data_IF_978815059072
#
_entry.id   IF_978815059072
#
_cell.length_a   1.000
_cell.length_b   1.000
_cell.length_c   1.000
_cell.angle_alpha   90.00
_cell.angle_beta   90.00
_cell.angle_gamma   90.00
#
_symmetry.space_group_name_H-M   'P 1'
#
loop_
_entity.id
_entity.type
_entity.pdbx_description
1 polymer ?
#
# COMPACT_ATOMS: atom_id res chain seq x y z
N UNK A 1 36.70 11.56 8.08
CA UNK A 1 36.50 11.84 9.43
C UNK A 1 36.21 13.10 10.36
N UNK A 2 36.70 14.25 9.34
CA UNK A 2 36.45 16.06 9.90
C UNK A 2 34.95 16.11 9.42
N UNK A 3 34.45 15.96 8.11
CA UNK A 3 33.61 16.10 7.74
C UNK A 3 32.10 15.55 8.09
N UNK A 4 32.40 14.40 8.90
CA UNK A 4 31.25 13.97 9.38
C UNK A 4 31.17 14.34 10.87
N UNK A 5 31.88 14.80 11.68
CA UNK A 5 31.71 15.28 12.96
C UNK A 5 31.02 16.88 13.26
N UNK A 6 31.18 17.29 11.45
CA UNK A 6 30.89 19.05 11.14
C UNK A 6 29.52 18.53 10.88
N UNK A 7 28.88 17.92 9.96
CA UNK A 7 27.73 17.17 9.93
C UNK A 7 26.72 16.97 11.51
N UNK A 8 27.36 16.04 12.29
CA UNK A 8 26.95 16.12 13.53
C UNK A 8 26.69 17.11 14.55
N UNK A 9 27.47 17.98 14.20
CA UNK A 9 27.33 19.16 15.02
C UNK A 9 26.00 20.03 14.30
N UNK A 10 26.32 20.22 13.38
CA UNK A 10 24.82 20.53 12.29
C UNK A 10 23.77 20.32 12.68
N UNK A 11 23.62 18.81 12.71
CA UNK A 11 22.33 18.19 12.86
C UNK A 11 22.12 17.97 14.66
N UNK A 12 22.96 18.04 15.43
CA UNK A 12 23.03 18.41 17.09
C UNK A 12 22.37 20.08 17.03
N UNK A 13 22.87 20.85 16.34
CA UNK A 13 22.28 22.39 16.78
C UNK A 13 21.09 22.39 16.20
N UNK A 14 20.89 21.51 15.03
CA UNK A 14 19.01 22.21 14.61
C UNK A 14 18.34 20.93 15.47
N UNK A 15 18.65 20.10 15.95
CA UNK A 15 18.08 19.29 16.83
C UNK A 15 17.40 20.21 18.49
N UNK A 16 18.69 20.96 18.58
CA UNK A 16 18.63 21.30 19.99
C UNK A 16 17.54 22.84 19.73
N UNK A 17 17.74 23.63 18.73
CA UNK A 17 17.25 24.68 17.96
C UNK A 17 15.34 24.33 17.92
N UNK A 18 15.26 22.86 17.46
CA UNK A 18 13.75 22.25 17.30
C UNK A 18 12.91 21.55 19.10
N UNK A 19 14.05 21.33 19.38
CA UNK A 19 13.91 21.00 20.96
C UNK A 19 13.21 22.32 21.28
N UNK A 20 13.86 23.50 21.91
CA UNK A 20 13.48 25.00 22.14
C UNK A 20 12.83 25.78 21.71
N UNK A 21 12.17 25.29 20.14
CA UNK A 21 10.63 25.53 19.76
C UNK A 21 9.70 25.29 20.40
N UNK A 22 10.01 23.77 20.46
CA UNK A 22 8.77 22.83 20.94
C UNK A 22 8.66 22.97 22.52
N UNK A 23 9.18 23.31 23.21
CA UNK A 23 9.36 23.75 24.56
C UNK A 23 8.78 24.88 25.06
N UNK A 24 8.96 26.41 24.06
CA UNK A 24 8.14 27.90 24.01
C UNK A 24 6.69 27.25 23.53
N UNK A 25 6.22 26.65 22.88
CA UNK A 25 5.32 25.98 22.57
C UNK A 25 4.25 25.13 23.15
N UNK A 26 5.03 24.15 23.80
CA UNK A 26 4.48 23.51 24.96
C UNK A 26 4.42 24.86 25.91
N UNK A 27 5.29 25.88 26.73
CA UNK A 27 5.34 26.88 27.97
C UNK A 27 4.22 27.47 27.62
N UNK A 28 3.43 28.14 26.08
CA UNK A 28 2.76 28.97 25.61
C UNK A 28 1.36 28.55 25.84
N UNK A 29 1.57 26.91 25.60
CA UNK A 29 0.04 26.19 25.30
C UNK A 29 -0.39 25.74 26.78
N UNK A 30 0.44 25.94 28.04
CA UNK A 30 0.12 25.72 29.18
C UNK A 30 -0.78 26.97 29.93
N UNK A 31 -0.60 27.88 29.60
CA UNK A 31 -1.71 29.33 29.79
C UNK A 31 -3.10 29.29 29.22
N UNK A 32 -3.38 28.20 28.23
CA UNK A 32 -4.12 28.38 27.25
C UNK A 32 -4.81 27.30 27.48
N UNK A 33 -4.54 26.45 28.23
CA UNK A 33 -5.12 24.82 28.40
C UNK A 33 -6.65 24.94 28.47
N UNK A 34 -7.40 25.55 28.98
CA UNK A 34 -9.05 25.28 29.17
C UNK A 34 -10.00 24.93 27.26
N UNK A 35 -9.61 25.71 26.51
CA UNK A 35 -10.08 25.29 24.82
C UNK A 35 -9.52 25.22 23.78
N UNK A 36 -7.94 25.41 23.85
CA UNK A 36 -7.48 25.36 22.40
C UNK A 36 -5.70 24.59 22.33
N UNK A 37 -6.35 23.27 22.41
CA UNK A 37 -5.35 22.12 21.71
C UNK A 37 -4.48 22.49 20.86
N UNK A 38 -3.18 21.88 21.05
CA UNK A 38 -1.92 22.03 20.08
C UNK A 38 -2.32 22.22 19.10
N UNK A 39 -3.40 21.80 17.73
CA UNK A 39 -3.57 22.27 16.77
C UNK A 39 -5.12 22.58 16.41
N UNK A 40 -4.92 24.06 15.75
CA UNK A 40 -6.04 24.82 15.56
C UNK A 40 -6.91 24.02 14.85
N UNK A 41 -7.57 24.42 14.68
CA UNK A 41 -9.38 23.43 14.41
C UNK A 41 -8.94 23.21 12.97
N UNK A 42 -9.10 23.71 12.21
CA UNK A 42 -8.57 23.60 10.44
C UNK A 42 -7.37 22.70 10.39
N UNK A 43 -6.29 22.72 11.08
CA UNK A 43 -4.86 21.82 10.81
C UNK A 43 -5.65 20.56 11.12
N UNK A 44 -6.65 20.76 12.61
CA UNK A 44 -7.04 19.30 12.77
C UNK A 44 -8.27 18.38 11.98
N UNK A 45 -8.78 19.36 10.88
CA UNK A 45 -9.25 18.92 9.90
C UNK A 45 -8.97 18.25 8.74
N UNK A 46 -7.90 19.51 8.49
CA UNK A 46 -6.70 18.94 6.97
C UNK A 46 -5.98 17.85 7.49
N UNK A 47 -5.30 17.43 8.68
CA UNK A 47 -4.53 16.59 9.37
C UNK A 47 -5.72 15.22 8.70
N UNK A 48 -6.85 15.06 9.04
CA UNK A 48 -7.78 13.79 9.32
C UNK A 48 -8.27 13.79 8.17
N UNK A 49 -8.06 14.83 7.10
CA UNK A 49 -8.55 15.02 5.41
C UNK A 49 -7.64 13.68 4.99
N UNK A 50 -6.43 13.99 5.32
CA UNK A 50 -4.70 13.45 4.30
C UNK A 50 -4.95 11.95 4.93
N UNK A 51 -5.57 11.49 6.45
CA UNK A 51 -5.10 10.40 6.90
C UNK A 51 -6.37 9.39 6.29
N UNK A 52 -7.85 9.98 5.93
CA UNK A 52 -8.38 9.28 5.08
C UNK A 52 -8.04 8.95 3.57
N UNK A 53 -7.17 10.14 2.68
CA UNK A 53 -7.05 10.13 1.82
C UNK A 53 -6.23 8.86 1.36
N UNK A 54 -4.83 8.58 2.49
CA UNK A 54 -3.72 7.68 2.78
C UNK A 54 -4.26 6.31 2.76
N UNK A 55 -4.91 6.29 3.97
CA UNK A 55 -6.39 4.94 4.03
C UNK A 55 -6.57 4.16 2.72
N UNK A 56 -7.65 5.48 1.77
CA UNK A 56 -8.36 5.16 0.94
C UNK A 56 -7.10 4.61 -0.43
N UNK A 57 -6.32 5.16 -0.55
CA UNK A 57 -5.14 4.77 -1.55
C UNK A 57 -4.41 3.61 -0.83
N UNK A 58 -3.96 3.29 0.06
CA UNK A 58 -3.52 2.05 0.57
C UNK A 58 -4.54 0.65 0.52
N UNK A 59 -6.04 1.20 1.14
CA UNK A 59 -6.94 0.09 0.25
C UNK A 59 -6.60 -0.76 -1.05
N UNK A 60 -7.43 0.60 -1.88
CA UNK A 60 -7.01 0.72 -3.40
C UNK A 60 -5.50 -0.17 -3.58
N UNK A 61 -4.58 -0.09 -3.51
CA UNK A 61 -3.17 -0.65 -3.68
C UNK A 61 -3.19 -1.94 -3.10
N UNK A 62 -3.86 -2.23 -1.85
CA UNK A 62 -4.20 -3.71 -1.75
C UNK A 62 -5.30 -4.47 -2.31
N UNK A 63 -5.98 -3.76 -2.76
CA UNK A 63 -6.81 -4.71 -3.76
C UNK A 63 -6.30 -5.12 -4.65
N UNK A 64 -5.28 -3.95 -5.82
CA UNK A 64 -5.08 -4.13 -7.03
C UNK A 64 -3.64 -5.44 -6.52
N UNK A 65 -2.97 -5.04 -5.51
CA UNK A 65 -1.98 -6.79 -5.63
C UNK A 65 -3.17 -7.58 -5.19
N UNK A 66 -4.02 -7.63 -4.73
CA UNK A 66 -5.12 -8.58 -4.49
C UNK A 66 -5.19 -9.31 -5.51
N UNK A 67 -5.99 -8.42 -6.60
CA UNK A 67 -5.79 -8.89 -7.63
C UNK A 67 -4.91 -8.99 -9.06
N UNK A 68 -4.21 -8.71 -9.12
CA UNK A 68 -2.95 -8.84 -9.74
C UNK A 68 -2.23 -10.36 -9.17
N UNK A 69 -2.32 -10.77 -8.08
CA UNK A 69 -1.96 -12.23 -7.65
C UNK A 69 -3.41 -13.51 -7.46
N UNK A 70 -4.09 -12.73 -8.14
CA UNK A 70 -5.29 -13.89 -8.37
C UNK A 70 -5.02 -13.78 -9.79
N UNK A 71 -5.24 -12.88 -11.01
CA UNK A 71 -4.55 -13.02 -11.83
C UNK A 71 -3.63 -14.01 -12.01
N UNK A 72 -2.49 -13.65 -11.78
CA UNK A 72 -1.36 -14.44 -11.41
C UNK A 72 -1.65 -16.13 -11.28
N UNK A 73 -2.31 -16.43 -10.06
CA UNK A 73 -2.72 -18.09 -9.67
C UNK A 73 -3.84 -18.28 -10.67
N UNK A 74 -4.27 -17.53 -11.48
CA UNK A 74 -5.24 -18.33 -12.27
C UNK A 74 -4.66 -18.36 -13.45
N UNK A 75 -3.73 -17.56 -14.21
CA UNK A 75 -2.71 -18.22 -15.24
C UNK A 75 -1.69 -19.28 -14.70
N UNK A 76 -1.22 -19.55 -13.91
CA UNK A 76 -0.64 -20.72 -13.26
C UNK A 76 -1.31 -22.01 -13.55
N UNK A 77 -2.45 -21.80 -12.88
CA UNK A 77 -3.52 -22.72 -12.70
C UNK A 77 -4.08 -23.23 -14.48
N UNK A 78 -4.17 -22.11 -15.01
CA UNK A 78 -5.44 -21.74 -16.16
C UNK A 78 -4.12 -22.66 -17.56
N UNK A 79 -2.86 -21.98 -17.47
CA UNK A 79 -2.27 -21.98 -18.80
C UNK A 79 -2.82 -21.29 -19.88
N UNK A 80 -2.25 -20.76 -20.81
CA UNK A 80 -2.45 -20.90 -22.08
C UNK A 80 -3.19 -21.01 -22.39
N UNK A 81 -4.46 -20.85 -23.45
CA UNK A 81 -5.46 -21.24 -24.18
C UNK A 81 -5.00 -22.43 -25.22
N UNK A 82 -5.54 -24.02 -25.73
CA UNK A 82 -4.80 -24.67 -26.74
C UNK A 82 -5.73 -23.84 -27.86
N UNK A 83 -4.44 -24.54 -28.91
CA UNK A 83 -4.85 -23.80 -29.91
C UNK A 83 -5.40 -25.25 -31.03
N UNK A 84 -6.89 -24.05 -31.35
CA UNK A 84 -8.05 -24.80 -31.87
C UNK A 84 -7.84 -24.77 -33.36
N UNK A 85 -7.12 -23.73 -33.96
CA UNK A 85 -7.18 -23.45 -35.63
C UNK A 85 -6.53 -24.41 -36.17
N UNK A 86 -5.39 -24.96 -35.31
CA UNK A 86 -4.39 -26.02 -36.42
C UNK A 86 -4.12 -27.53 -35.92
N UNK A 87 -5.73 -27.73 -35.34
CA UNK A 87 -6.40 -29.37 -34.64
C UNK A 87 -7.00 -29.61 -35.59
N UNK A 88 -6.04 -31.19 -35.85
CA UNK A 88 -7.18 -32.24 -35.91
C UNK A 88 -7.98 -32.37 -35.71
N UNK A 89 -9.12 -33.27 -36.01
CA UNK A 89 -10.39 -33.93 -35.83
C UNK A 89 -9.77 -35.08 -34.22
N UNK A 90 -9.23 -35.84 -34.06
CA UNK A 90 -8.61 -36.57 -33.51
C UNK A 90 -8.07 -35.69 -32.04
N UNK A 91 -7.38 -34.80 -32.36
CA UNK A 91 -6.59 -33.95 -31.54
C UNK A 91 -7.86 -33.18 -30.65
N UNK A 92 -8.92 -32.25 -31.52
CA UNK A 92 -10.10 -31.67 -30.85
C UNK A 92 -11.00 -33.11 -30.08
N UNK A 93 -10.77 -34.33 -30.33
CA UNK A 93 -11.32 -34.94 -29.65
C UNK A 93 -11.31 -35.61 -27.90
N UNK A 94 -9.49 -35.59 -28.10
CA UNK A 94 -8.50 -35.62 -26.80
C UNK A 94 -8.50 -34.62 -26.18
N UNK A 95 -8.57 -33.14 -26.83
CA UNK A 95 -8.76 -31.64 -25.96
C UNK A 95 -10.27 -32.34 -24.98
N UNK A 96 -11.40 -32.31 -25.96
CA UNK A 96 -12.55 -32.25 -25.10
C UNK A 96 -12.57 -33.06 -23.97
N UNK A 97 -12.29 -34.52 -24.15
CA UNK A 97 -12.20 -35.15 -22.91
C UNK A 97 -11.82 -35.12 -21.80
N UNK A 98 -9.83 -33.83 -21.96
CA UNK A 98 -8.77 -33.47 -21.06
C UNK A 98 -9.50 -32.28 -20.21
N UNK A 99 -10.07 -31.42 -20.87
CA UNK A 99 -11.12 -30.58 -20.41
C UNK A 99 -12.56 -30.99 -19.44
N UNK A 100 -12.81 -31.78 -20.12
CA UNK A 100 -14.68 -32.82 -19.64
C UNK A 100 -13.78 -33.26 -17.90
N UNK A 101 -12.60 -33.74 -18.19
CA UNK A 101 -11.65 -34.90 -16.92
C UNK A 101 -11.53 -33.56 -15.69
N UNK A 102 -11.14 -32.36 -16.47
CA UNK A 102 -10.58 -31.55 -15.52
C UNK A 102 -11.88 -30.88 -14.90
N UNK A 103 -12.84 -30.88 -15.52
CA UNK A 103 -13.80 -29.81 -15.01
C UNK A 103 -14.34 -31.00 -13.94
N UNK A 104 -14.60 -32.02 -14.39
CA UNK A 104 -15.14 -33.07 -13.21
C UNK A 104 -14.16 -33.12 -11.79
N UNK A 105 -12.79 -33.20 -12.22
CA UNK A 105 -12.28 -33.08 -10.99
C UNK A 105 -12.07 -31.53 -10.06
N UNK A 106 -12.50 -30.91 -10.86
CA UNK A 106 -12.70 -29.86 -9.93
C UNK A 106 -14.15 -29.32 -8.93
N UNK A 107 -15.16 -29.69 -9.56
CA UNK A 107 -16.69 -28.97 -9.75
C UNK A 107 -17.41 -30.43 -9.41
N UNK A 108 -16.69 -31.50 -9.50
CA UNK A 108 -17.74 -33.32 -9.43
C UNK A 108 -17.36 -33.70 -8.23
#
# INVERSE_FOLDING_TARGET
MADDEAKKAKQAEIERKRAEVRKRIEEASKANKAKKGFMTPERKKKLRLLLRKKAAEELKKEQERKAAERRRIIEERCGSPRNLSDASEAELQTICKQYWQRLFNLEG
#
